data_IF_507361177314
#
_entry.id   IF_507361177314
#
_cell.length_a   1.000
_cell.length_b   1.000
_cell.length_c   1.000
_cell.angle_alpha   90.00
_cell.angle_beta   90.00
_cell.angle_gamma   90.00
#
_symmetry.space_group_name_H-M   'P 1'
#
loop_
_entity.id
_entity.type
_entity.pdbx_description
1 polymer ?
#
# COMPACT_ATOMS: atom_id res chain seq x y z
N UNK A 1 -99.22 36.76 1.57
CA UNK A 1 -98.39 37.19 0.13
C UNK A 1 -97.59 36.67 -0.29
N UNK A 2 -97.84 35.36 -1.16
CA UNK A 2 -96.95 34.34 -2.09
C UNK A 2 -96.02 35.44 -3.07
N UNK A 3 -94.70 35.35 -3.60
CA UNK A 3 -94.60 35.02 -4.42
C UNK A 3 -92.90 34.61 -4.76
N UNK A 4 -92.86 33.46 -5.33
CA UNK A 4 -91.34 32.79 -5.96
C UNK A 4 -89.72 33.17 -5.84
N UNK A 5 -89.32 32.37 -5.41
CA UNK A 5 -88.36 32.30 -6.84
C UNK A 5 -87.25 30.26 -6.35
N UNK A 6 -87.31 29.85 -7.70
CA UNK A 6 -86.70 28.62 -7.60
C UNK A 6 -85.22 28.43 -8.07
N UNK A 7 -84.61 27.73 -7.45
CA UNK A 7 -82.91 28.30 -7.13
C UNK A 7 -82.39 26.48 -6.97
N UNK A 8 -82.34 25.96 -8.10
CA UNK A 8 -81.52 24.58 -8.47
C UNK A 8 -80.45 24.54 -7.67
N UNK A 9 -80.08 23.48 -6.85
CA UNK A 9 -78.75 22.77 -6.02
C UNK A 9 -78.66 21.63 -6.27
N UNK A 10 -77.94 21.80 -7.16
CA UNK A 10 -76.84 20.23 -7.52
C UNK A 10 -76.51 19.86 -6.54
N UNK A 11 -76.32 18.58 -5.88
CA UNK A 11 -75.57 18.42 -4.51
C UNK A 11 -74.57 17.36 -5.42
N UNK A 12 -73.70 18.33 -5.23
CA UNK A 12 -71.77 17.99 -5.48
C UNK A 12 -71.73 16.12 -4.28
N UNK A 13 -71.85 15.24 -5.17
CA UNK A 13 -71.16 14.13 -4.56
C UNK A 13 -70.15 13.88 -4.58
N UNK A 14 -69.52 14.50 -2.98
CA UNK A 14 -68.16 13.91 -2.73
C UNK A 14 -67.49 12.43 -3.11
N UNK A 15 -67.18 12.30 -4.16
CA UNK A 15 -66.58 10.92 -4.53
C UNK A 15 -65.00 11.31 -5.23
N UNK A 16 -64.00 10.24 -4.55
CA UNK A 16 -62.90 9.77 -5.53
C UNK A 16 -61.87 10.88 -4.73
N UNK A 17 -61.51 10.91 -3.46
CA UNK A 17 -60.37 10.86 -2.83
C UNK A 17 -59.97 9.16 -2.51
N UNK A 18 -60.60 8.61 -1.78
CA UNK A 18 -60.11 7.09 -1.37
C UNK A 18 -60.03 6.20 -2.24
N UNK A 19 -61.31 6.26 -3.12
CA UNK A 19 -60.97 5.61 -4.75
C UNK A 19 -60.14 5.67 -5.18
N UNK A 20 -59.54 7.26 -5.26
CA UNK A 20 -58.32 7.58 -6.16
C UNK A 20 -57.32 7.13 -5.37
N UNK A 21 -57.02 7.01 -4.25
CA UNK A 21 -55.72 6.55 -3.26
C UNK A 21 -55.61 5.02 -3.20
N UNK A 22 -57.25 4.52 -3.46
CA UNK A 22 -56.87 2.77 -3.52
C UNK A 22 -56.75 2.09 -4.89
N UNK A 23 -57.26 2.79 -5.47
CA UNK A 23 -57.04 2.75 -6.96
C UNK A 23 -55.24 2.85 -7.44
N UNK A 24 -54.22 3.49 -6.59
CA UNK A 24 -53.02 3.80 -6.78
C UNK A 24 -52.90 2.67 -6.01
N UNK A 25 -52.94 2.39 -4.81
CA UNK A 25 -52.34 1.35 -4.02
C UNK A 25 -52.56 0.38 -4.99
N UNK A 26 -53.66 -0.19 -5.37
CA UNK A 26 -53.58 -1.53 -6.28
C UNK A 26 -52.99 -1.54 -7.51
N UNK A 27 -52.82 -0.33 -8.21
CA UNK A 27 -52.24 -0.20 -9.45
C UNK A 27 -50.81 0.11 -8.89
N UNK A 28 -49.91 -0.04 -7.94
CA UNK A 28 -48.88 -0.14 -7.46
C UNK A 28 -48.23 -1.78 -6.97
N UNK A 29 -49.33 -2.25 -6.38
CA UNK A 29 -49.33 -3.22 -6.20
C UNK A 29 -49.14 -4.38 -7.40
N UNK A 30 -49.84 -4.39 -8.46
CA UNK A 30 -50.14 -4.91 -9.65
C UNK A 30 -48.83 -4.53 -10.54
N UNK A 31 -48.26 -3.67 -10.36
CA UNK A 31 -47.30 -2.86 -11.09
C UNK A 31 -46.01 -3.56 -10.34
N UNK A 32 -45.89 -3.55 -9.42
CA UNK A 32 -44.56 -4.40 -8.64
C UNK A 32 -44.70 -6.03 -8.60
N UNK A 33 -45.96 -6.63 -8.96
CA UNK A 33 -46.07 -7.95 -9.03
C UNK A 33 -45.51 -8.22 -10.66
N UNK A 34 -46.14 -7.57 -11.34
CA UNK A 34 -45.51 -7.23 -12.89
C UNK A 34 -44.01 -7.14 -13.13
N UNK A 35 -43.29 -6.40 -12.44
CA UNK A 35 -41.94 -6.49 -12.57
C UNK A 35 -41.55 -7.32 -12.11
N UNK A 36 -41.80 -8.02 -10.88
CA UNK A 36 -40.94 -9.09 -10.71
C UNK A 36 -41.21 -10.27 -11.29
N UNK A 37 -42.39 -10.28 -11.88
CA UNK A 37 -42.38 -11.46 -12.87
C UNK A 37 -42.04 -11.63 -14.00
N UNK A 38 -42.24 -10.21 -14.51
CA UNK A 38 -41.59 -10.05 -16.14
C UNK A 38 -40.24 -9.63 -16.23
N UNK A 39 -39.47 -8.77 -15.79
CA UNK A 39 -38.47 -8.62 -15.88
C UNK A 39 -37.50 -9.63 -15.40
N UNK A 40 -38.01 -10.91 -14.66
CA UNK A 40 -36.80 -12.06 -14.88
C UNK A 40 -36.99 -12.95 -16.43
N UNK A 41 -38.06 -12.58 -16.80
CA UNK A 41 -38.44 -13.16 -18.09
C UNK A 41 -37.41 -12.55 -19.63
N UNK A 42 -37.54 -11.61 -18.84
CA UNK A 42 -37.28 -10.21 -20.56
C UNK A 42 -35.29 -10.38 -20.47
N UNK A 43 -35.43 -9.97 -19.23
CA UNK A 43 -34.19 -9.68 -18.89
C UNK A 43 -33.07 -11.13 -17.99
N UNK A 44 -33.71 -12.36 -19.19
CA UNK A 44 -33.44 -13.80 -18.41
C UNK A 44 -31.99 -13.50 -17.40
N UNK A 45 -32.07 -13.52 -16.41
CA UNK A 45 -30.76 -13.85 -15.53
C UNK A 45 -29.61 -14.98 -16.14
N UNK A 46 -29.11 -14.51 -16.81
CA UNK A 46 -27.67 -15.18 -17.17
C UNK A 46 -26.52 -14.26 -17.08
N UNK A 47 -27.04 -14.67 -15.40
CA UNK A 47 -25.62 -14.81 -14.08
C UNK A 47 -25.34 -16.40 -14.49
N UNK A 48 -24.33 -16.43 -15.29
CA UNK A 48 -23.30 -17.64 -15.82
C UNK A 48 -22.94 -16.92 -14.64
N UNK A 49 -23.30 -17.48 -12.99
CA UNK A 49 -22.03 -18.08 -12.48
C UNK A 49 -20.52 -18.40 -12.91
N UNK A 50 -19.71 -17.95 -12.57
CA UNK A 50 -18.45 -18.78 -13.21
C UNK A 50 -18.03 -19.84 -11.52
N UNK A 51 -19.34 -20.78 -12.33
CA UNK A 51 -18.96 -22.64 -12.03
C UNK A 51 -17.75 -22.78 -12.17
N UNK A 52 -16.56 -22.30 -12.08
CA UNK A 52 -15.31 -22.97 -11.83
C UNK A 52 -15.79 -24.18 -11.26
N UNK A 53 -16.38 -25.11 -11.93
CA UNK A 53 -16.30 -26.64 -11.28
C UNK A 53 -14.72 -26.80 -11.59
N UNK A 54 -14.23 -27.10 -10.84
CA UNK A 54 -12.71 -28.04 -11.20
C UNK A 54 -13.05 -29.20 -11.93
N UNK A 55 -13.31 -29.19 -12.83
CA UNK A 55 -13.48 -30.76 -13.45
C UNK A 55 -12.09 -31.12 -13.40
N UNK A 56 -12.06 -32.24 -12.17
CA UNK A 56 -11.16 -33.17 -12.31
C UNK A 56 -11.00 -34.01 -13.19
N UNK A 57 -10.45 -34.43 -14.07
CA UNK A 57 -10.40 -34.98 -15.69
C UNK A 57 -9.78 -36.38 -15.09
N UNK A 58 -10.65 -37.28 -14.28
CA UNK A 58 -10.11 -38.32 -13.76
C UNK A 58 -9.79 -39.44 -15.31
N UNK A 59 -8.77 -38.76 -15.50
CA UNK A 59 -7.82 -39.66 -16.54
C UNK A 59 -6.99 -40.96 -15.60
N UNK A 60 -7.12 -42.16 -16.16
CA UNK A 60 -6.64 -43.14 -15.25
C UNK A 60 -4.70 -42.92 -15.65
N UNK A 61 -4.28 -42.30 -14.87
CA UNK A 61 -2.85 -42.81 -14.74
C UNK A 61 -2.38 -41.92 -13.46
N UNK A 62 -2.23 -42.45 -12.30
CA UNK A 62 -1.53 -42.18 -11.33
C UNK A 62 0.13 -41.82 -11.77
N UNK A 63 0.56 -40.80 -12.27
CA UNK A 63 2.27 -41.00 -12.11
C UNK A 63 2.61 -41.92 -10.89
N UNK A 64 3.32 -43.19 -11.01
CA UNK A 64 3.92 -43.60 -9.74
C UNK A 64 4.65 -42.39 -9.46
N UNK A 65 4.63 -42.14 -7.90
CA UNK A 65 5.25 -41.09 -7.35
C UNK A 65 6.46 -42.23 -6.71
N UNK A 66 7.23 -41.92 -7.20
CA UNK A 66 8.56 -42.62 -6.58
C UNK A 66 8.73 -42.13 -5.09
N UNK A 67 8.30 -42.86 -4.07
CA UNK A 67 8.35 -42.92 -2.81
C UNK A 67 9.64 -43.44 -2.06
N UNK A 68 10.99 -43.00 -2.81
CA UNK A 68 12.41 -43.20 -2.65
C UNK A 68 13.15 -41.91 -2.21
N UNK A 69 13.74 -41.87 -0.85
CA UNK A 69 13.15 -40.66 -0.32
C UNK A 69 12.36 -39.32 0.33
N UNK A 70 13.27 -39.29 1.52
CA UNK A 70 12.58 -38.03 2.58
C UNK A 70 12.11 -36.49 1.40
N UNK A 71 10.66 -36.26 1.23
CA UNK A 71 10.54 -35.22 0.25
C UNK A 71 10.77 -34.12 1.19
N UNK A 72 11.92 -33.47 1.06
CA UNK A 72 12.73 -32.11 1.12
C UNK A 72 12.20 -31.52 -0.05
N UNK A 73 11.27 -30.52 0.34
CA UNK A 73 10.47 -29.80 -0.71
C UNK A 73 11.09 -28.40 0.31
N UNK A 74 11.98 -27.82 -0.18
CA UNK A 74 12.65 -26.53 0.23
C UNK A 74 11.41 -25.66 0.81
N UNK A 75 10.40 -25.12 -0.36
CA UNK A 75 9.74 -24.18 -0.37
C UNK A 75 8.41 -24.30 0.69
N UNK A 76 7.95 -25.69 0.77
CA UNK A 76 7.15 -26.34 1.89
C UNK A 76 8.17 -26.64 3.12
N UNK A 77 9.09 -26.79 3.54
CA UNK A 77 9.46 -26.17 4.75
C UNK A 77 9.30 -24.91 5.23
N UNK A 78 9.98 -23.83 4.18
CA UNK A 78 10.32 -22.82 4.42
C UNK A 78 8.78 -21.99 4.45
N UNK A 79 7.78 -22.02 3.87
CA UNK A 79 6.17 -21.82 4.27
C UNK A 79 5.45 -22.44 5.88
N UNK A 80 6.16 -23.79 6.15
CA UNK A 80 5.80 -24.37 7.56
C UNK A 80 6.90 -23.58 8.72
N UNK A 81 7.88 -22.86 8.65
CA UNK A 81 8.79 -22.05 9.49
C UNK A 81 8.30 -21.16 9.59
N UNK A 82 7.87 -20.16 8.18
CA UNK A 82 7.86 -18.55 7.95
C UNK A 82 6.34 -18.65 8.31
N UNK A 83 5.12 -19.51 7.77
CA UNK A 83 4.41 -18.83 7.57
C UNK A 83 3.63 -18.77 9.09
N UNK A 84 3.56 -18.90 9.91
CA UNK A 84 3.27 -18.78 11.15
C UNK A 84 3.47 -17.39 11.97
N UNK A 85 4.63 -17.14 11.48
CA UNK A 85 4.87 -15.39 11.65
C UNK A 85 4.11 -14.37 10.53
N UNK A 86 3.60 -14.69 9.63
CA UNK A 86 2.95 -14.37 8.72
C UNK A 86 1.59 -13.89 8.86
N UNK A 87 0.81 -12.66 8.86
CA UNK A 87 -0.25 -12.19 9.45
C UNK A 87 -1.06 -11.03 8.33
N UNK A 88 -2.25 -11.04 8.40
CA UNK A 88 -2.83 -10.37 7.79
C UNK A 88 -3.35 -9.16 8.73
N UNK A 89 -2.74 -7.82 7.39
CA UNK A 89 -3.57 -6.63 8.21
C UNK A 89 -5.08 -5.63 7.76
N UNK A 90 -5.98 -5.65 8.47
CA UNK A 90 -7.01 -4.69 7.73
C UNK A 90 -6.68 -3.14 8.53
N UNK A 91 -7.23 -2.20 7.43
CA UNK A 91 -6.83 -1.30 7.57
C UNK A 91 -9.07 -0.72 7.60
N UNK A 92 -9.34 0.02 9.01
CA UNK A 92 -10.45 0.77 8.66
C UNK A 92 -10.65 1.42 8.93
N UNK A 93 -11.32 2.96 8.14
CA UNK A 93 -11.77 4.07 8.15
C UNK A 93 -13.10 4.15 8.68
N UNK A 94 -13.36 5.28 9.76
CA UNK A 94 -15.33 5.73 9.40
C UNK A 94 -15.46 6.31 8.13
N UNK A 95 -16.55 5.76 7.45
CA UNK A 95 -17.34 6.02 6.41
C UNK A 95 -18.72 6.66 6.86
N UNK A 96 -18.60 8.24 6.76
CA UNK A 96 -19.78 9.13 7.11
C UNK A 96 -21.00 8.00 6.60
N UNK A 97 -22.19 7.47 7.51
CA UNK A 97 -23.48 7.08 6.98
C UNK A 97 -24.38 8.35 6.09
N UNK A 98 -24.85 8.30 5.63
CA UNK A 98 -26.07 9.08 5.53
C UNK A 98 -27.26 9.65 6.57
N UNK A 99 -26.93 8.62 7.21
CA UNK A 99 -28.04 8.55 8.68
C UNK A 99 -27.35 8.93 9.89
N UNK A 100 -26.11 9.67 10.15
CA UNK A 100 -25.65 10.10 11.13
C UNK A 100 -24.94 9.28 11.88
N UNK A 101 -24.73 7.80 11.89
CA UNK A 101 -24.19 6.98 12.17
C UNK A 101 -22.41 7.36 11.37
N UNK A 102 -21.26 6.74 12.38
CA UNK A 102 -20.05 6.45 11.48
C UNK A 102 -20.04 4.92 11.72
N UNK A 103 -19.59 4.24 10.35
CA UNK A 103 -19.59 2.75 10.27
C UNK A 103 -17.73 2.81 10.42
N UNK A 104 -17.46 2.02 10.51
CA UNK A 104 -15.84 1.87 10.37
C UNK A 104 -15.99 0.65 9.29
N UNK A 105 -15.26 0.85 7.78
CA UNK A 105 -15.59 0.26 6.64
C UNK A 105 -14.16 -0.41 6.46
N UNK A 106 -13.48 -1.54 5.85
CA UNK A 106 -12.51 -1.85 5.53
C UNK A 106 -12.17 -0.87 4.63
N UNK A 107 -10.89 -0.37 4.51
CA UNK A 107 -10.50 0.35 3.28
C UNK A 107 -9.01 0.07 2.03
N UNK A 108 -8.30 -0.75 3.10
CA UNK A 108 -6.99 -1.24 2.72
C UNK A 108 -7.10 -2.65 3.50
N UNK A 109 -6.06 -3.80 3.18
CA UNK A 109 -5.87 -4.79 3.72
C UNK A 109 -4.29 -5.35 3.07
N UNK A 110 -3.52 -5.94 3.28
CA UNK A 110 -2.46 -6.17 3.12
C UNK A 110 -2.06 -7.52 4.58
N UNK A 111 -0.39 -7.40 4.05
CA UNK A 111 0.38 -8.69 5.09
C UNK A 111 1.14 -7.55 5.67
N UNK A 112 1.78 -8.88 6.64
CA UNK A 112 2.90 -7.97 7.64
C UNK A 112 3.17 -9.30 8.10
N UNK A 113 4.65 -9.10 9.11
CA UNK A 113 5.22 -10.07 9.55
C UNK A 113 5.43 -9.21 10.86
N UNK A 114 5.55 -10.59 12.13
CA UNK A 114 5.89 -10.44 13.29
C UNK A 114 7.92 -10.87 12.94
N UNK A 115 8.05 -9.33 13.92
CA UNK A 115 9.38 -9.22 13.96
C UNK A 115 9.96 -9.62 15.36
N UNK A 116 9.35 -9.11 16.11
CA UNK A 116 9.02 -9.56 18.18
C UNK A 116 8.36 -10.23 18.05
N UNK A 117 8.33 -11.21 18.72
CA UNK A 117 7.74 -12.27 19.51
C UNK A 117 7.22 -11.75 21.21
N UNK A 118 7.86 -11.41 21.61
CA UNK A 118 7.95 -11.25 22.86
C UNK A 118 7.33 -9.61 23.24
N UNK A 119 7.37 -8.85 22.37
CA UNK A 119 6.98 -7.32 22.90
C UNK A 119 5.52 -7.48 21.61
N UNK A 120 5.28 -8.61 20.38
CA UNK A 120 4.31 -8.17 18.82
C UNK A 120 4.76 -7.10 18.60
N UNK A 121 5.75 -7.16 18.06
CA UNK A 121 5.82 -5.65 16.48
C UNK A 121 6.02 -6.66 15.53
N UNK A 122 4.86 -6.61 14.90
CA UNK A 122 4.71 -6.30 13.35
C UNK A 122 5.01 -5.34 12.22
N UNK A 123 6.04 -5.82 11.01
CA UNK A 123 6.31 -5.16 10.24
C UNK A 123 5.56 -4.75 8.92
N UNK A 124 4.83 -3.86 8.35
CA UNK A 124 4.38 -4.01 7.39
C UNK A 124 4.87 -2.78 6.04
N UNK A 125 4.25 -2.62 5.02
CA UNK A 125 4.23 -0.95 4.64
C UNK A 125 2.91 -0.24 4.76
N UNK A 126 3.73 1.11 5.13
CA UNK A 126 3.03 2.23 4.98
C UNK A 126 1.90 2.83 4.54
N UNK A 127 1.66 2.29 3.22
CA UNK A 127 0.40 2.12 2.54
C UNK A 127 -0.45 1.61 2.92
N UNK A 128 -0.40 0.48 3.37
CA UNK A 128 -1.43 -0.76 3.87
C UNK A 128 -2.00 -0.07 5.18
N UNK A 129 -1.26 0.89 6.26
CA UNK A 129 -1.91 1.44 7.42
C UNK A 129 -2.41 2.57 7.49
N UNK A 130 -1.87 3.29 6.19
CA UNK A 130 -1.60 4.80 5.56
C UNK A 130 -3.48 5.40 6.43
N UNK A 131 -3.84 6.21 7.40
CA UNK A 131 -5.03 6.90 7.91
C UNK A 131 -6.22 5.85 8.34
N UNK A 132 -5.52 5.28 9.00
CA UNK A 132 -6.59 4.02 9.66
C UNK A 132 -7.03 4.86 10.92
N UNK A 133 -8.07 4.30 10.93
CA UNK A 133 -8.30 4.62 12.45
C UNK A 133 -8.74 3.51 12.90
N UNK A 134 -8.88 2.06 12.86
CA UNK A 134 -8.99 0.79 13.46
C UNK A 134 -7.17 -0.07 12.50
N UNK A 135 -6.35 -0.85 12.99
CA UNK A 135 -5.91 -1.84 12.32
C UNK A 135 -6.48 -3.19 13.40
N UNK A 136 -6.73 -3.94 12.46
CA UNK A 136 -6.73 -5.74 12.79
C UNK A 136 -5.93 -6.63 12.33
N UNK A 137 -5.38 -7.38 12.73
CA UNK A 137 -4.51 -7.99 12.47
C UNK A 137 -4.47 -9.84 12.66
N UNK A 138 -4.95 -9.91 11.62
CA UNK A 138 -5.23 -11.77 11.82
C UNK A 138 -4.15 -12.62 11.71
N UNK A 139 -3.69 -13.57 12.80
CA UNK A 139 -2.58 -14.13 13.12
C UNK A 139 -2.96 -15.64 12.50
N UNK A 140 -2.26 -16.65 12.61
CA UNK A 140 -2.04 -17.57 11.75
C UNK A 140 -2.97 -18.56 12.62
N UNK A 141 -3.21 -18.60 13.94
CA UNK A 141 -3.88 -19.84 14.80
C UNK A 141 -5.24 -18.94 14.51
N UNK A 142 -5.70 -18.02 13.47
CA UNK A 142 -7.10 -17.34 13.44
C UNK A 142 -7.30 -16.89 14.37
N UNK A 143 -6.47 -15.89 15.35
CA UNK A 143 -7.19 -14.97 16.44
C UNK A 143 -6.67 -13.78 15.36
N UNK A 144 -8.05 -12.43 15.76
CA UNK A 144 -8.03 -11.29 15.09
C UNK A 144 -7.82 -10.51 16.28
N UNK A 145 -6.74 -9.24 16.05
CA UNK A 145 -6.46 -8.51 17.37
C UNK A 145 -6.25 -7.27 16.74
N UNK A 146 -6.77 -6.37 17.76
CA UNK A 146 -7.17 -4.87 17.33
C UNK A 146 -5.39 -4.47 17.67
N UNK A 147 -4.40 -3.92 16.77
CA UNK A 147 -2.99 -2.97 16.56
C UNK A 147 -2.99 -2.10 17.01
N UNK A 148 -2.11 -1.62 17.46
CA UNK A 148 -1.78 0.05 17.65
C UNK A 148 -0.71 -0.03 16.90
N UNK A 149 -0.48 1.74 16.21
CA UNK A 149 0.45 1.88 15.46
C UNK A 149 1.41 2.64 16.10
N UNK A 150 2.54 1.78 15.51
CA UNK A 150 4.40 2.07 16.62
C UNK A 150 4.04 3.63 16.45
N UNK A 151 4.85 3.39 14.52
CA UNK A 151 5.39 4.53 13.76
C UNK A 151 5.19 3.75 12.19
N UNK A 152 5.32 4.78 11.50
CA UNK A 152 5.27 4.53 10.01
C UNK A 152 6.20 5.72 9.64
N UNK A 153 6.56 5.38 7.99
CA UNK A 153 7.65 6.03 7.62
C UNK A 153 7.37 6.07 5.93
N UNK A 154 6.61 7.76 5.71
CA UNK A 154 5.73 7.99 4.31
C UNK A 154 6.71 7.56 2.93
N UNK A 155 8.07 7.88 3.57
CA UNK A 155 9.37 8.14 2.46
C UNK A 155 9.94 6.88 2.04
N UNK A 156 9.33 5.79 3.01
CA UNK A 156 10.29 4.32 3.02
C UNK A 156 9.25 3.24 2.44
N UNK A 157 8.20 3.80 2.66
CA UNK A 157 7.02 3.07 2.69
C UNK A 157 6.70 1.72 4.01
N UNK A 158 7.50 2.21 5.13
CA UNK A 158 7.49 1.37 6.19
C UNK A 158 6.35 1.62 7.07
N UNK A 159 5.53 0.39 7.95
CA UNK A 159 5.28 1.22 9.03
C UNK A 159 5.82 -0.23 10.01
N UNK A 160 5.29 0.10 11.26
CA UNK A 160 5.21 -0.96 12.62
C UNK A 160 4.07 -0.54 13.49
N UNK A 161 3.18 -1.79 13.81
CA UNK A 161 2.22 -2.02 14.41
C UNK A 161 2.41 -3.17 15.44
N UNK A 162 1.84 -2.64 16.46
CA UNK A 162 1.96 -3.33 17.55
C UNK A 162 0.65 -4.08 18.34
N UNK A 163 0.69 -5.89 18.39
CA UNK A 163 -0.43 -6.09 18.81
C UNK A 163 -0.39 -6.91 20.66
N UNK A 164 -1.42 -6.25 21.43
CA UNK A 164 -1.06 -6.86 23.12
C UNK A 164 -1.07 -8.05 23.48
N UNK A 165 -1.42 -9.49 22.42
CA UNK A 165 -1.70 -10.67 22.98
C UNK A 165 -0.79 -11.11 22.17
N UNK A 166 0.87 -11.61 22.98
CA UNK A 166 1.69 -12.02 21.99
C UNK A 166 1.90 -13.76 22.78
N UNK A 167 1.07 -14.34 22.88
CA UNK A 167 0.70 -16.05 23.64
C UNK A 167 0.86 -16.24 21.69
N UNK A 168 1.86 -17.19 21.98
CA UNK A 168 2.20 -18.40 20.73
C UNK A 168 2.78 -17.31 19.72
N UNK A 169 3.38 -16.30 19.56
CA UNK A 169 3.52 -15.61 18.48
C UNK A 169 5.21 -16.50 18.15
N UNK A 170 5.34 -16.31 16.70
CA UNK A 170 6.58 -16.58 15.82
C UNK A 170 7.29 -15.51 15.75
N UNK A 171 8.10 -15.09 16.07
CA UNK A 171 9.24 -14.12 15.40
C UNK A 171 9.56 -14.97 13.96
N UNK A 172 9.96 -14.37 12.95
CA UNK A 172 10.54 -14.36 11.59
C UNK A 172 12.22 -13.99 11.75
N UNK A 173 13.05 -14.81 11.25
CA UNK A 173 14.35 -14.67 11.44
C UNK A 173 14.64 -13.30 10.28
N UNK A 174 15.44 -12.64 10.57
CA UNK A 174 16.46 -11.81 9.29
C UNK A 174 17.40 -12.04 8.86
N UNK A 175 17.09 -11.73 7.34
CA UNK A 175 18.67 -11.89 6.59
C UNK A 175 19.61 -10.91 5.89
N UNK A 176 20.68 -10.93 5.42
CA UNK A 176 21.20 -10.00 4.90
C UNK A 176 21.19 -9.73 3.57
N UNK A 177 20.35 -8.89 3.15
CA UNK A 177 19.94 -8.59 1.78
C UNK A 177 21.39 -8.02 0.88
N UNK A 178 22.10 -7.55 1.68
CA UNK A 178 23.44 -6.46 0.88
C UNK A 178 24.14 -7.93 0.44
N UNK A 179 23.95 -8.91 0.25
CA UNK A 179 24.67 -10.11 0.00
C UNK A 179 23.64 -10.70 -1.21
N UNK A 180 22.52 -10.80 -1.11
CA UNK A 180 21.76 -11.34 -2.66
C UNK A 180 22.93 -11.39 -4.11
N UNK A 181 22.75 -12.34 -4.74
CA UNK A 181 23.02 -12.67 -6.10
C UNK A 181 21.61 -12.61 -7.04
N UNK A 182 21.47 -12.26 -7.99
CA UNK A 182 20.52 -12.77 -9.05
C UNK A 182 19.99 -13.76 -9.35
N UNK A 183 19.42 -14.76 -9.35
CA UNK A 183 18.99 -16.33 -9.68
C UNK A 183 18.76 -16.66 -7.66
N UNK A 184 19.32 -16.10 -7.01
CA UNK A 184 18.87 -16.89 -5.96
C UNK A 184 17.14 -17.16 -5.93
N UNK A 185 17.25 -17.95 -5.10
CA UNK A 185 15.59 -18.59 -5.08
C UNK A 185 15.34 -18.46 -3.74
N UNK A 186 13.83 -17.99 -4.04
CA UNK A 186 13.19 -16.61 -3.08
C UNK A 186 11.71 -17.24 -2.80
N UNK A 187 11.22 -16.60 -1.94
CA UNK A 187 9.64 -17.28 -1.62
C UNK A 187 8.87 -16.14 -0.84
N UNK A 188 8.10 -15.31 -1.71
CA UNK A 188 6.93 -14.42 -1.48
C UNK A 188 5.73 -15.13 -0.19
N UNK A 189 5.36 -14.38 0.98
CA UNK A 189 4.62 -14.92 1.73
C UNK A 189 3.56 -14.40 2.03
N UNK A 190 2.35 -13.96 2.02
CA UNK A 190 1.06 -13.05 2.08
C UNK A 190 -0.22 -13.51 2.40
N UNK A 191 -0.81 -12.59 2.34
CA UNK A 191 -2.29 -12.50 2.72
C UNK A 191 -3.28 -12.33 1.56
N UNK A 192 -3.10 -12.49 0.03
CA UNK A 192 -3.87 -12.19 -0.74
C UNK A 192 -5.13 -11.97 -0.50
N UNK A 193 -5.72 -10.46 -0.87
CA UNK A 193 -7.54 -10.77 -1.00
C UNK A 193 -8.12 -10.91 0.56
N UNK A 194 -7.41 -11.22 1.25
CA UNK A 194 -7.44 -11.37 3.51
C UNK A 194 -7.40 -12.73 3.62
N UNK A 195 -8.52 -12.70 5.09
CA UNK A 195 -8.93 -14.34 5.30
C UNK A 195 -8.96 -15.72 5.02
N UNK A 196 -9.55 -15.43 3.57
CA UNK A 196 -9.53 -16.50 2.27
C UNK A 196 -8.31 -17.14 1.91
N UNK A 197 -7.45 -16.12 1.35
CA UNK A 197 -6.42 -16.37 0.89
C UNK A 197 -4.53 -16.40 1.90
N UNK A 198 -5.14 -16.41 3.50
CA UNK A 198 -4.03 -15.92 4.15
C UNK A 198 -2.96 -17.08 4.09
N UNK A 199 -1.75 -16.50 4.02
CA UNK A 199 -0.58 -17.30 3.79
C UNK A 199 -0.03 -18.24 2.32
N UNK A 200 -0.96 -17.33 1.16
CA UNK A 200 -0.06 -17.85 -0.11
C UNK A 200 1.26 -17.91 -0.13
N UNK A 201 1.59 -18.85 -0.61
CA UNK A 201 2.88 -18.61 -1.49
C UNK A 201 2.99 -19.08 -3.11
N UNK A 202 4.12 -18.11 -2.93
CA UNK A 202 4.42 -17.69 -4.13
C UNK A 202 6.16 -18.40 -4.16
N UNK A 203 6.58 -18.76 -5.10
CA UNK A 203 7.95 -18.50 -5.45
C UNK A 203 8.63 -17.77 -6.63
N UNK A 204 10.09 -17.99 -6.79
CA UNK A 204 10.65 -17.33 -7.95
C UNK A 204 12.52 -17.05 -7.38
N UNK A 205 12.61 -16.20 -8.28
CA UNK A 205 13.82 -16.11 -7.63
C UNK A 205 14.25 -14.14 -7.84
N UNK A 206 15.64 -13.66 -7.36
CA UNK A 206 15.79 -12.66 -7.50
C UNK A 206 15.99 -12.13 -9.09
N UNK A 207 15.73 -11.79 -9.42
CA UNK A 207 15.53 -10.95 -11.11
C UNK A 207 16.79 -9.89 -11.06
N UNK A 208 17.03 -9.24 -10.18
CA UNK A 208 17.59 -7.77 -10.13
C UNK A 208 17.87 -7.25 -8.54
N UNK A 209 19.34 -6.85 -8.54
CA UNK A 209 19.07 -5.97 -7.04
C UNK A 209 19.23 -4.61 -7.32
N UNK A 210 18.92 -3.63 -6.56
CA UNK A 210 19.07 -2.40 -6.60
C UNK A 210 18.49 -1.73 -8.06
N UNK A 211 17.07 -2.27 -8.05
CA UNK A 211 15.96 -1.35 -8.96
C UNK A 211 15.67 0.18 -8.01
N UNK A 212 15.80 0.86 -8.73
CA UNK A 212 15.49 2.33 -8.38
C UNK A 212 14.42 2.88 -9.45
N UNK A 213 13.32 2.77 -8.69
CA UNK A 213 12.00 2.84 -9.61
C UNK A 213 11.52 4.38 -9.28
N UNK A 214 11.08 5.51 -10.25
CA UNK A 214 11.30 6.74 -10.73
C UNK A 214 9.82 6.69 -10.34
N UNK A 215 8.97 7.02 -8.82
CA UNK A 215 7.68 7.20 -7.49
C UNK A 215 7.82 8.70 -7.65
N UNK A 216 6.56 9.03 -8.09
CA UNK A 216 6.31 10.25 -7.16
C UNK A 216 5.85 10.87 -6.17
N UNK A 217 6.75 11.44 -5.48
CA UNK A 217 6.85 11.82 -4.24
C UNK A 217 7.37 10.84 -3.22
N UNK A 218 8.32 10.15 -3.21
CA UNK A 218 8.56 8.60 -2.38
C UNK A 218 10.24 8.68 -2.92
N UNK A 219 11.00 8.50 -1.37
CA UNK A 219 12.37 7.91 -1.50
C UNK A 219 12.05 6.77 -1.72
N UNK A 220 12.73 6.37 -3.06
CA UNK A 220 13.25 5.23 -3.60
C UNK A 220 13.80 4.31 -3.04
N UNK A 221 14.13 3.43 -2.20
CA UNK A 221 15.03 2.46 -2.07
C UNK A 221 15.22 1.68 -3.09
N UNK A 222 16.70 0.84 -3.16
CA UNK A 222 17.15 0.38 -4.11
C UNK A 222 16.02 -1.04 -3.96
N UNK A 223 15.21 -1.21 -4.53
CA UNK A 223 14.50 -2.58 -4.70
C UNK A 223 14.95 -3.74 -5.32
N UNK A 224 14.93 -5.14 -4.39
CA UNK A 224 14.83 -6.68 -4.73
C UNK A 224 13.85 -6.47 -6.18
N UNK A 225 14.40 -6.50 -7.08
CA UNK A 225 12.95 -7.46 -8.14
C UNK A 225 12.90 -9.01 -8.31
N UNK A 226 11.88 -9.51 -8.19
CA UNK A 226 11.61 -11.12 -8.05
C UNK A 226 10.75 -11.12 -9.24
N UNK A 227 10.63 -12.51 -9.77
CA UNK A 227 9.58 -12.85 -10.48
C UNK A 227 8.81 -13.54 -9.51
N UNK A 228 8.50 -13.86 -8.80
CA UNK A 228 7.84 -14.55 -7.54
C UNK A 228 6.51 -13.75 -7.80
N UNK A 229 5.42 -14.18 -7.62
CA UNK A 229 4.12 -13.19 -7.68
C UNK A 229 3.90 -12.52 -6.54
N UNK A 230 3.92 -10.82 -7.06
CA UNK A 230 3.37 -10.06 -5.77
C UNK A 230 2.39 -9.70 -6.24
N UNK A 231 1.27 -9.52 -5.65
CA UNK A 231 -0.03 -9.41 -5.92
C UNK A 231 -0.71 -8.76 -4.98
N UNK A 232 -1.92 -7.39 -4.86
CA UNK A 232 -2.39 -6.94 -3.58
C UNK A 232 -2.75 -7.99 -2.91
N UNK A 233 -2.34 -7.58 -1.45
CA UNK A 233 -2.70 -8.18 -0.36
C UNK A 233 -1.08 -9.32 0.40
N UNK A 234 -0.39 -9.25 -0.72
CA UNK A 234 0.77 -9.17 -0.68
C UNK A 234 1.65 -8.88 0.25
N UNK A 235 1.40 -7.28 0.14
CA UNK A 235 2.41 -6.30 0.46
C UNK A 235 2.74 -6.05 1.83
N UNK A 236 3.77 -6.05 2.31
CA UNK A 236 4.11 -5.95 3.66
C UNK A 236 4.60 -7.41 3.81
N UNK A 237 4.04 -7.87 3.52
CA UNK A 237 4.65 -9.87 3.82
C UNK A 237 5.60 -9.68 3.63
N UNK A 238 6.47 -10.80 4.13
CA UNK A 238 8.13 -11.21 3.83
C UNK A 238 8.49 -11.90 2.63
N UNK A 239 9.71 -11.38 1.98
CA UNK A 239 10.13 -12.14 0.81
C UNK A 239 11.75 -13.19 1.84
N UNK A 240 12.02 -13.98 1.69
CA UNK A 240 12.30 -15.26 2.30
C UNK A 240 13.54 -16.05 1.24
N UNK A 241 14.70 -15.78 1.63
CA UNK A 241 15.71 -16.93 1.07
C UNK A 241 14.94 -18.29 1.52
N UNK A 242 15.80 -19.47 0.75
CA UNK A 242 15.78 -20.58 1.26
C UNK A 242 16.76 -21.36 2.22
N UNK A 243 16.84 -20.09 3.04
CA UNK A 243 17.43 -20.38 4.61
C UNK A 243 16.46 -20.31 5.40
N UNK A 244 15.11 -19.62 4.97
CA UNK A 244 13.87 -19.02 5.95
C UNK A 244 14.49 -17.72 6.42
N UNK A 245 15.27 -17.02 6.07
CA UNK A 245 15.28 -15.36 6.41
C UNK A 245 14.54 -14.80 5.60
N UNK A 246 14.39 -13.57 6.53
CA UNK A 246 13.31 -12.44 5.33
C UNK A 246 14.86 -11.61 5.12
N UNK A 247 14.50 -11.46 3.72
CA UNK A 247 15.59 -10.56 2.84
C UNK A 247 15.16 -9.22 2.19
N UNK A 248 13.72 -9.36 1.87
CA UNK A 248 12.67 -7.82 1.60
C UNK A 248 11.45 -8.15 2.40
N UNK A 249 10.90 -6.92 2.11
CA UNK A 249 9.24 -6.95 2.10
C UNK A 249 8.68 -6.26 1.21
N UNK A 250 7.63 -7.15 0.58
CA UNK A 250 6.89 -7.57 -0.67
C UNK A 250 5.96 -5.86 -0.65
N UNK A 251 6.42 -5.54 -1.95
CA UNK A 251 5.44 -3.68 -2.11
C UNK A 251 4.76 -4.28 -3.63
N UNK A 252 3.53 -4.24 -3.31
CA UNK A 252 2.52 -4.50 -4.45
C UNK A 252 2.25 -2.99 -4.90
N UNK A 253 2.89 -2.09 -4.91
CA UNK A 253 2.62 -0.57 -4.60
C UNK A 253 3.13 -0.44 -6.44
N UNK A 254 4.00 -1.21 -6.76
CA UNK A 254 5.26 -1.12 -7.82
C UNK A 254 4.78 -1.73 -8.57
N UNK A 255 3.52 -2.14 -9.18
CA UNK A 255 3.25 -2.98 -10.24
C UNK A 255 2.89 -1.89 -11.15
N UNK A 256 3.33 -2.02 -11.95
CA UNK A 256 3.17 -1.47 -13.45
C UNK A 256 2.34 -2.11 -14.03
N UNK A 257 1.05 -1.60 -14.51
CA UNK A 257 0.53 -1.87 -15.32
C UNK A 257 0.72 -2.68 -16.97
N UNK A 258 0.70 -3.73 -17.21
CA UNK A 258 1.62 -5.05 -17.98
C UNK A 258 2.89 -5.37 -18.15
N UNK A 259 3.47 -5.39 -17.24
CA UNK A 259 4.40 -6.10 -16.69
C UNK A 259 4.39 -7.23 -15.95
N UNK A 260 3.59 -8.79 -16.36
CA UNK A 260 3.49 -10.07 -15.81
C UNK A 260 5.18 -10.38 -15.24
N UNK A 261 5.17 -11.01 -14.39
CA UNK A 261 6.56 -11.38 -13.42
C UNK A 261 7.50 -10.47 -13.04
N UNK A 262 6.85 -9.24 -12.57
CA UNK A 262 8.22 -8.15 -12.30
C UNK A 262 7.18 -7.72 -10.55
N UNK A 263 7.70 -8.36 -9.55
CA UNK A 263 7.30 -8.21 -8.37
C UNK A 263 8.45 -7.42 -7.62
N UNK A 264 8.09 -6.47 -6.54
CA UNK A 264 9.65 -5.95 -5.83
C UNK A 264 9.09 -5.70 -4.35
N UNK A 265 10.51 -5.79 -3.52
CA UNK A 265 10.59 -5.73 -2.58
C UNK A 265 11.46 -4.66 -1.90
N UNK A 266 10.92 -4.00 -0.59
CA UNK A 266 12.41 -3.77 0.26
C UNK A 266 13.25 -4.10 0.73
N UNK A 267 14.16 -4.09 0.16
CA UNK A 267 15.37 -4.87 1.53
C UNK A 267 15.76 -4.82 2.74
N UNK A 268 15.80 -6.09 3.30
CA UNK A 268 15.83 -5.63 4.55
C UNK A 268 16.90 -5.09 5.41
N UNK A 269 18.00 -5.29 4.65
CA UNK A 269 18.95 -4.25 5.55
C UNK A 269 19.20 -2.88 5.25
N UNK A 270 18.71 -2.72 4.55
CA UNK A 270 17.95 -1.10 4.50
C UNK A 270 16.92 -0.63 5.05
N UNK A 271 15.56 -1.81 4.76
CA UNK A 271 14.38 -1.44 5.96
C UNK A 271 14.97 -1.75 7.76
N UNK A 272 15.97 -2.68 8.46
CA UNK A 272 16.24 -2.61 9.29
C UNK A 272 16.68 -1.18 10.66
N UNK A 273 17.50 -0.79 9.58
CA UNK A 273 17.51 0.80 10.72
C UNK A 273 16.49 1.79 11.11
N UNK A 274 15.34 1.56 9.32
CA UNK A 274 14.13 2.86 9.71
C UNK A 274 13.35 1.78 10.83
N UNK A 275 13.06 0.32 10.42
CA UNK A 275 11.98 -0.24 11.55
C UNK A 275 12.63 -0.50 13.01
N UNK A 276 13.71 -0.33 13.11
CA UNK A 276 14.67 -0.02 14.73
C UNK A 276 13.71 0.98 14.89
N UNK A 277 14.05 2.38 14.10
CA UNK A 277 13.59 3.38 15.00
C UNK A 277 12.49 3.76 15.17
N UNK A 278 11.45 3.28 13.94
CA UNK A 278 10.20 3.20 14.30
C UNK A 278 9.84 2.98 15.42
N UNK A 279 10.44 1.17 16.07
CA UNK A 279 10.27 0.46 17.40
C UNK A 279 10.35 1.13 18.99
N UNK A 280 11.84 2.28 18.57
CA UNK A 280 12.33 3.02 19.59
C UNK A 280 11.56 4.11 19.50
N UNK A 281 11.40 4.65 18.84
CA UNK A 281 10.70 6.04 18.31
C UNK A 281 9.61 6.70 18.37
N UNK A 282 9.09 5.67 18.04
CA UNK A 282 7.52 5.89 17.12
C UNK A 282 7.91 6.65 15.09
N UNK A 283 9.17 7.53 14.81
CA UNK A 283 9.41 8.03 13.66
C UNK A 283 10.79 7.68 13.55
N UNK A 284 10.95 7.64 11.99
CA UNK A 284 12.04 7.46 11.36
C UNK A 284 12.93 9.23 11.05
N UNK A 285 13.96 8.70 11.49
CA UNK A 285 15.07 10.35 11.16
C UNK A 285 15.60 9.83 9.88
N UNK A 286 15.50 11.08 9.00
CA UNK A 286 15.92 11.29 7.64
C UNK A 286 16.41 12.38 7.76
N UNK A 287 18.02 13.14 7.11
CA UNK A 287 18.54 13.94 6.64
C UNK A 287 17.96 15.02 5.71
N UNK A 288 18.28 15.88 5.75
CA UNK A 288 17.54 17.07 4.92
C UNK A 288 17.91 18.09 5.21
N UNK A 289 17.68 19.24 3.94
CA UNK A 289 17.70 20.39 3.66
C UNK A 289 16.72 21.26 3.91
N UNK A 290 15.53 20.67 4.68
CA UNK A 290 14.51 22.00 4.59
C UNK A 290 13.55 22.60 3.70
N UNK A 291 14.13 21.90 2.41
CA UNK A 291 13.47 22.65 1.12
C UNK A 291 12.34 21.76 0.51
N UNK A 292 11.04 22.68 -0.11
CA UNK A 292 10.25 22.07 -1.13
C UNK A 292 10.60 21.30 -2.88
N UNK A 293 10.68 20.86 -3.43
CA UNK A 293 11.20 20.45 -4.51
C UNK A 293 9.98 20.62 -4.95
N UNK A 294 10.15 21.39 -6.49
CA UNK A 294 8.70 20.90 -8.01
C UNK A 294 8.84 19.71 -8.38
N UNK A 295 8.04 18.91 -8.15
CA UNK A 295 8.48 17.55 -9.08
C UNK A 295 8.10 17.57 -10.27
N UNK A 296 7.44 18.81 -10.99
CA UNK A 296 7.22 19.03 -12.45
C UNK A 296 8.38 19.51 -13.27
N UNK A 297 9.64 19.65 -12.09
CA UNK A 297 10.62 19.77 -13.14
C UNK A 297 11.34 18.42 -13.16
N UNK A 298 11.31 18.52 -14.38
CA UNK A 298 11.82 17.16 -14.79
C UNK A 298 13.20 17.53 -16.11
N UNK A 299 13.68 16.28 -16.07
CA UNK A 299 14.72 16.85 -17.25
C UNK A 299 14.88 17.35 -18.54
N UNK A 300 13.25 16.92 -19.25
CA UNK A 300 12.98 17.14 -20.62
C UNK A 300 12.37 18.98 -20.24
N UNK A 301 12.02 19.50 -19.14
CA UNK A 301 11.29 20.24 -18.85
C UNK A 301 12.16 21.38 -19.06
N UNK A 302 13.56 21.04 -18.19
CA UNK A 302 15.54 22.15 -17.63
C UNK A 302 15.91 22.23 -19.31
N UNK A 303 15.77 21.47 -20.19
CA UNK A 303 16.19 20.92 -21.20
C UNK A 303 15.97 22.03 -22.25
N UNK A 304 14.51 22.13 -22.43
CA UNK A 304 13.53 23.18 -22.68
C UNK A 304 13.60 24.45 -21.91
N UNK A 305 13.90 24.57 -21.00
CA UNK A 305 14.62 25.74 -20.56
C UNK A 305 15.64 26.33 -20.78
N UNK A 306 16.84 25.92 -21.35
CA UNK A 306 17.92 25.85 -21.35
C UNK A 306 18.63 25.71 -19.64
N UNK A 307 18.21 25.10 -19.04
CA UNK A 307 18.56 25.00 -17.45
C UNK A 307 19.17 23.26 -16.95
N UNK A 308 19.97 23.35 -16.37
CA UNK A 308 20.17 21.65 -15.73
C UNK A 308 19.51 20.61 -15.51
N UNK A 309 19.82 19.32 -15.51
CA UNK A 309 18.65 18.66 -15.22
C UNK A 309 18.97 18.68 -13.58
N UNK A 310 17.74 18.73 -12.44
CA UNK A 310 18.43 18.55 -11.37
C UNK A 310 17.19 18.66 -10.35
N UNK A 311 17.11 19.01 -9.06
CA UNK A 311 16.60 19.44 -8.22
C UNK A 311 15.73 20.77 -8.02
N UNK A 312 14.62 21.20 -8.48
CA UNK A 312 13.99 22.34 -8.90
C UNK A 312 13.53 22.90 -7.17
N UNK A 313 14.59 24.37 -6.22
CA UNK A 313 13.81 24.78 -5.09
C UNK A 313 12.48 25.62 -5.33
N UNK A 314 11.39 24.65 -5.08
CA UNK A 314 9.67 25.58 -4.34
C UNK A 314 9.73 26.25 -4.08
N UNK A 315 10.43 26.15 -2.94
CA UNK A 315 10.31 26.60 -1.22
C UNK A 315 11.33 26.10 -0.51
N UNK A 316 11.75 27.28 -0.07
CA UNK A 316 12.36 27.44 1.54
C UNK A 316 12.42 28.04 2.30
N UNK A 317 12.45 26.60 3.67
CA UNK A 317 11.77 27.14 4.89
C UNK A 317 12.61 27.88 5.54
N UNK A 318 11.94 29.27 5.60
CA UNK A 318 12.71 30.18 6.56
C UNK A 318 13.78 29.90 8.45
N UNK A 319 14.83 30.22 8.26
CA UNK A 319 15.33 30.29 8.97
C UNK A 319 16.01 28.96 9.21
N UNK A 320 15.85 28.15 7.75
CA UNK A 320 16.04 27.05 8.30
C UNK A 320 17.61 27.07 7.60
N UNK A 321 18.21 25.60 7.70
CA UNK A 321 19.47 25.43 6.84
C UNK A 321 19.62 25.94 5.36
N UNK A 322 18.82 25.36 4.62
CA UNK A 322 18.79 25.91 3.11
C UNK A 322 19.16 27.20 2.85
N UNK A 323 17.87 28.25 3.66
CA UNK A 323 18.80 29.62 3.90
C UNK A 323 19.78 30.30 4.36
N UNK A 324 19.81 29.86 5.23
CA UNK A 324 20.71 29.95 6.30
C UNK A 324 22.67 29.79 5.17
N UNK A 325 22.70 28.74 4.35
CA UNK A 325 23.15 28.30 3.10
C UNK A 325 23.54 29.37 1.97
N UNK A 326 22.40 30.14 2.23
CA UNK A 326 22.35 30.97 0.82
C UNK A 326 21.41 30.66 -0.24
N UNK A 327 20.65 29.07 -0.12
CA UNK A 327 20.05 28.26 -0.95
C UNK A 327 18.58 29.78 -0.88
N UNK A 328 18.02 29.05 -2.32
CA UNK A 328 16.90 30.68 -2.12
C UNK A 328 16.19 29.74 -3.44
N UNK A 329 14.42 29.98 -3.70
CA UNK A 329 13.39 29.36 -4.43
C UNK A 329 14.03 29.82 -5.78
N UNK A 330 13.47 29.16 -6.78
CA UNK A 330 14.39 28.96 -8.21
C UNK A 330 15.57 28.13 -8.82
N UNK A 331 16.26 27.91 -7.28
CA UNK A 331 17.52 27.53 -7.43
C UNK A 331 17.36 26.26 -7.98
N UNK A 332 18.71 25.38 -8.70
CA UNK A 332 18.45 24.00 -9.20
C UNK A 332 19.86 23.45 -8.22
N UNK A 333 19.24 22.29 -7.64
CA UNK A 333 20.21 21.16 -6.49
C UNK A 333 21.01 20.70 -7.94
N UNK A 334 22.12 20.55 -8.54
CA UNK A 334 22.70 20.07 -9.20
C UNK A 334 23.66 18.84 -8.94
N UNK A 335 24.45 19.05 -7.74
CA UNK A 335 24.80 17.76 -6.82
C UNK A 335 25.12 18.20 -5.85
N UNK A 336 25.82 16.85 -4.61
CA UNK A 336 26.11 17.14 -3.41
C UNK A 336 27.26 16.02 -3.25
N UNK A 337 28.15 17.01 -2.50
CA UNK A 337 29.40 16.61 -2.50
C UNK A 337 30.43 15.64 -3.87
N UNK A 338 29.78 16.26 -4.90
CA UNK A 338 30.40 16.41 -6.58
C UNK A 338 29.53 15.35 -7.06
N UNK A 339 28.62 14.22 -6.50
CA UNK A 339 27.66 13.46 -6.82
C UNK A 339 26.51 14.03 -7.57
N UNK A 340 26.49 13.92 -8.95
CA UNK A 340 25.35 14.56 -9.71
C UNK A 340 24.06 14.15 -8.74
N UNK A 341 23.04 15.17 -8.92
CA UNK A 341 21.68 14.99 -8.84
C UNK A 341 20.73 15.40 -9.96
N UNK A 342 20.22 14.44 -10.93
CA UNK A 342 19.65 14.49 -12.00
C UNK A 342 18.00 15.20 -11.68
N UNK A 343 17.27 14.96 -10.85
CA UNK A 343 15.89 14.83 -10.44
C UNK A 343 16.25 15.28 -8.96
N UNK A 344 14.61 15.18 -8.13
CA UNK A 344 13.97 14.82 -6.87
C UNK A 344 13.88 13.99 -6.22
N UNK A 345 13.86 12.64 -6.89
CA UNK A 345 14.49 11.35 -6.86
C UNK A 345 15.85 11.33 -6.41
N UNK A 346 16.17 11.59 -7.41
CA UNK A 346 17.99 12.01 -7.38
C UNK A 346 18.37 12.04 -5.85
N UNK A 347 17.73 13.47 -5.92
CA UNK A 347 18.67 14.07 -4.70
C UNK A 347 18.00 13.53 -2.98
N UNK A 348 16.88 13.48 -3.51
CA UNK A 348 16.81 12.46 -2.21
C UNK A 348 17.38 10.89 -1.64
N UNK A 349 17.39 10.11 -2.45
CA UNK A 349 18.28 9.29 -2.84
C UNK A 349 19.80 9.49 -2.10
N UNK A 350 20.36 11.10 -2.50
CA UNK A 350 21.47 10.83 -2.44
C UNK A 350 21.71 11.43 -0.70
N UNK A 351 20.94 12.23 -0.59
CA UNK A 351 20.67 12.93 0.47
C UNK A 351 20.74 11.75 1.84
N UNK A 352 20.39 10.64 1.50
CA UNK A 352 19.88 9.06 2.55
C UNK A 352 21.19 8.32 2.67
N UNK A 353 22.34 8.67 2.19
CA UNK A 353 23.14 8.35 2.25
C UNK A 353 24.13 8.83 3.27
N UNK A 354 23.48 10.08 4.09
CA UNK A 354 24.66 11.00 4.90
C UNK A 354 23.38 10.52 5.91
N UNK A 355 23.58 11.66 7.25
CA UNK A 355 22.99 11.38 8.42
C UNK A 355 22.62 12.91 8.88
N UNK A 356 21.61 13.35 9.83
CA UNK A 356 21.58 14.73 10.24
C UNK A 356 22.55 14.91 11.24
N UNK A 357 23.11 16.02 11.03
CA UNK A 357 24.57 16.73 11.71
C UNK A 357 25.49 16.49 10.74
N UNK A 358 25.04 15.86 9.22
CA UNK A 358 26.43 15.62 8.53
C UNK A 358 26.55 17.15 7.79
N UNK A 359 27.48 17.59 7.70
CA UNK A 359 28.24 18.76 6.70
C UNK A 359 28.20 18.46 5.05
N UNK A 360 27.48 18.71 3.89
CA UNK A 360 27.80 18.35 2.69
C UNK A 360 27.74 20.21 1.80
N UNK A 361 28.20 19.63 0.71
CA UNK A 361 28.42 21.10 -0.14
C UNK A 361 27.65 20.57 -1.19
N UNK A 362 26.45 21.58 -1.51
CA UNK A 362 25.61 21.12 -2.65
C UNK A 362 25.68 22.27 -3.55
N UNK A 363 25.89 21.52 -4.78
CA UNK A 363 26.41 22.47 -5.55
C UNK A 363 24.42 22.97 -6.70
N UNK A 364 24.61 24.00 -6.91
CA UNK A 364 23.07 25.13 -7.14
C UNK A 364 23.44 25.78 -8.15
N UNK A 365 22.37 25.52 -9.23
CA UNK A 365 22.55 26.93 -10.54
C UNK A 365 21.25 27.91 -10.28
N UNK A 366 21.93 28.66 -10.44
CA UNK A 366 21.00 30.37 -10.30
C UNK A 366 21.96 31.36 -11.15
N UNK A 367 20.33 31.45 -12.24
CA UNK A 367 21.15 33.04 -13.22
C UNK A 367 22.29 32.82 -14.06
N UNK A 368 22.20 31.26 -14.58
CA UNK A 368 23.51 30.62 -15.30
C UNK A 368 24.57 30.46 -14.97
N UNK A 369 24.76 30.56 -13.52
CA UNK A 369 25.77 30.44 -12.90
C UNK A 369 26.10 29.77 -11.80
N UNK A 370 26.87 28.49 -11.91
CA UNK A 370 26.91 27.23 -10.72
C UNK A 370 27.90 27.59 -9.75
N UNK A 371 27.64 27.65 -8.32
CA UNK A 371 27.79 27.54 -6.64
C UNK A 371 27.70 26.66 -6.04
N UNK A 372 29.05 26.53 -5.25
CA UNK A 372 28.60 25.78 -4.31
C UNK A 372 28.43 26.58 -2.92
N UNK A 373 27.75 25.75 -2.16
CA UNK A 373 27.10 26.06 -0.62
C UNK A 373 27.44 25.18 0.26
N UNK A 374 27.96 25.19 1.29
CA UNK A 374 27.78 24.14 2.50
C UNK A 374 26.76 24.03 3.30
N UNK A 375 26.22 23.07 3.43
CA UNK A 375 25.21 23.15 3.95
C UNK A 375 24.91 21.61 5.37
N UNK A 376 24.86 22.21 6.54
CA UNK A 376 24.63 21.19 7.85
C UNK A 376 23.38 20.91 7.44
N UNK A 377 22.76 19.26 7.33
CA UNK A 377 21.62 18.40 7.21
C UNK A 377 21.24 18.54 8.38
N UNK A 378 19.88 18.78 8.24
CA UNK A 378 18.66 18.70 9.54
C UNK A 378 18.40 17.42 9.69
N UNK A 379 17.61 16.74 10.75
CA UNK A 379 16.72 16.04 10.95
C UNK A 379 15.59 16.47 10.31
N UNK A 380 14.62 15.36 9.64
CA UNK A 380 13.39 15.63 9.17
C UNK A 380 12.92 14.30 9.73
N UNK A 381 11.65 14.30 10.57
CA UNK A 381 11.41 12.86 11.35
C UNK A 381 10.02 12.59 10.31
N UNK A 382 9.81 11.18 9.70
CA UNK A 382 8.64 10.89 9.48
C UNK A 382 7.70 10.94 10.26
N UNK A 383 5.87 12.01 9.49
CA UNK A 383 5.44 12.08 10.07
C UNK A 383 4.21 11.53 9.52
#
# INVERSE_FOLDING_TARGET
>A
MSYYNDKNNYSRRRGGFFSTVAVALISALLGGVIAVAVVPAIYGTKQQAPTNQVVLNGGPTTPAINNEGTTNFPVAQIAKVTGPAVVGIANFKATGAIFGGSALTEVASGSGFIIDAQHGYIVTNNHVVVGAEKIVVSLADGRNIDAKLVGADPRTDLAVVQIADTKNLIATKQGDSSKLQVGEPVVAIGNPGGQEFARSVTTGVISATNRILDIEGEASFNLIQTDAAINPGNSGGPLVNYQGEVIGINSAKNQEAGFEGMGFAIPMSDALPTITQLIEKGYASHPGLNVQIDPRYTAEYASQKGSPPGAYVAKVTAGGPAEKAGIRVADVLTKINGKDIKSSLGLTHELFKYKPGDKVTVTIFRENKTMDVSIELVEIKSQ
#
